data_IF_312925855040
#
_entry.id   IF_312925855040
#
_cell.length_a   1.000
_cell.length_b   1.000
_cell.length_c   1.000
_cell.angle_alpha   90.00
_cell.angle_beta   90.00
_cell.angle_gamma   90.00
#
_symmetry.space_group_name_H-M   'P 1'
#
loop_
_entity.id
_entity.type
_entity.pdbx_description
1 polymer ?
#
# COMPACT_ATOMS: atom_id res chain seq x y z
N UNK A 1 -20.93 -5.98 15.27
CA UNK A 1 -19.56 -6.55 14.70
C UNK A 1 -19.09 -6.86 16.13
N UNK A 2 -18.27 -8.53 16.01
CA UNK A 2 -17.41 -8.64 16.65
C UNK A 2 -16.36 -7.98 17.10
N UNK A 3 -15.90 -8.23 18.83
CA UNK A 3 -15.14 -7.20 19.41
C UNK A 3 -14.01 -7.40 18.90
N UNK A 4 -12.78 -7.03 18.29
CA UNK A 4 -11.54 -7.18 18.25
C UNK A 4 -11.02 -7.74 19.39
N UNK A 5 -10.46 -8.34 20.42
CA UNK A 5 -9.56 -8.56 21.37
C UNK A 5 -8.16 -7.91 21.58
N UNK A 6 -7.41 -7.88 22.47
CA UNK A 6 -6.33 -7.63 23.09
C UNK A 6 -5.43 -8.54 22.09
N UNK A 7 -5.28 -9.86 22.03
CA UNK A 7 -4.94 -10.86 21.67
C UNK A 7 -4.66 -10.63 19.97
N UNK A 8 -6.21 -10.32 19.47
CA UNK A 8 -6.27 -10.49 17.90
C UNK A 8 -5.37 -9.14 17.35
N UNK A 9 -5.66 -8.13 18.49
CA UNK A 9 -4.56 -6.71 18.18
C UNK A 9 -3.01 -7.09 17.70
N UNK A 10 -3.03 -8.13 19.24
CA UNK A 10 -1.42 -8.30 19.62
C UNK A 10 -0.97 -9.42 17.66
N UNK A 11 -1.77 -10.46 17.37
CA UNK A 11 -1.64 -11.38 16.25
C UNK A 11 -1.24 -10.02 14.93
N UNK A 12 -2.40 -9.12 15.06
CA UNK A 12 -2.52 -8.40 13.79
C UNK A 12 -1.04 -7.78 13.59
N UNK A 13 -0.75 -7.17 15.11
CA UNK A 13 0.91 -6.39 14.42
C UNK A 13 2.00 -7.46 14.10
N UNK A 14 2.01 -8.28 14.29
CA UNK A 14 2.61 -9.56 14.27
C UNK A 14 2.64 -9.73 12.32
N UNK A 15 1.47 -10.18 11.89
CA UNK A 15 1.10 -10.77 10.71
C UNK A 15 0.68 -9.21 9.67
N UNK A 16 0.86 -7.88 10.19
CA UNK A 16 0.40 -7.13 9.49
C UNK A 16 2.76 -6.29 8.76
N UNK A 17 3.18 -6.80 9.63
CA UNK A 17 4.31 -6.57 9.30
C UNK A 17 5.11 -7.35 8.31
N UNK A 18 4.63 -8.84 8.32
CA UNK A 18 5.09 -9.89 7.26
C UNK A 18 3.92 -10.49 7.71
N UNK A 19 3.21 -11.09 6.25
CA UNK A 19 2.03 -11.84 6.35
C UNK A 19 2.68 -13.19 6.43
N UNK A 20 4.05 -13.48 5.92
CA UNK A 20 4.33 -14.90 5.71
C UNK A 20 5.13 -15.81 7.00
N UNK A 21 5.38 -14.68 8.23
CA UNK A 21 5.71 -15.26 9.60
C UNK A 21 4.65 -16.41 9.71
N UNK A 22 5.30 -17.70 10.06
CA UNK A 22 4.71 -19.29 10.40
C UNK A 22 3.72 -18.89 11.84
N UNK A 23 2.30 -19.31 11.74
CA UNK A 23 1.97 -19.30 12.93
C UNK A 23 2.28 -19.94 14.49
N UNK A 24 3.30 -20.92 13.90
CA UNK A 24 3.96 -21.37 15.14
C UNK A 24 4.64 -20.12 16.11
N UNK A 25 5.96 -19.27 15.23
CA UNK A 25 6.01 -18.31 15.64
C UNK A 25 4.91 -17.00 16.12
N UNK A 26 4.16 -17.12 16.01
CA UNK A 26 3.29 -16.00 16.16
C UNK A 26 2.59 -16.51 17.73
N UNK A 27 1.92 -17.91 17.49
CA UNK A 27 2.11 -18.51 18.91
C UNK A 27 2.72 -18.88 19.97
N UNK A 28 4.00 -18.94 19.65
CA UNK A 28 4.75 -18.55 20.63
C UNK A 28 5.43 -17.25 21.81
N UNK A 29 4.95 -16.24 20.51
CA UNK A 29 5.18 -15.02 20.96
C UNK A 29 4.13 -14.45 21.86
N UNK A 30 2.63 -14.84 21.12
CA UNK A 30 1.39 -14.65 21.86
C UNK A 30 0.78 -15.47 22.76
N UNK A 31 1.92 -16.38 23.87
CA UNK A 31 1.59 -17.36 24.64
C UNK A 31 0.36 -18.15 24.64
N UNK A 32 0.11 -18.39 23.20
CA UNK A 32 -0.95 -19.50 22.80
C UNK A 32 -0.91 -20.58 21.63
N UNK A 33 -1.86 -21.42 21.36
CA UNK A 33 -1.74 -22.88 20.82
C UNK A 33 -1.49 -22.36 19.15
N UNK A 34 -1.20 -23.22 18.25
CA UNK A 34 -1.26 -22.15 16.77
C UNK A 34 -2.41 -22.66 16.12
N UNK A 35 -3.16 -23.62 16.64
CA UNK A 35 -4.49 -23.60 16.47
C UNK A 35 -5.34 -22.03 16.85
N UNK A 36 -5.27 -22.13 17.99
CA UNK A 36 -5.46 -20.81 18.57
C UNK A 36 -5.49 -19.60 17.43
N UNK A 37 -4.45 -19.40 17.08
CA UNK A 37 -3.81 -18.11 16.27
C UNK A 37 -4.52 -18.81 14.82
N UNK A 38 -4.30 -19.69 14.06
CA UNK A 38 -5.33 -19.97 13.19
C UNK A 38 -6.73 -19.53 13.09
N UNK A 39 -7.74 -19.94 14.10
CA UNK A 39 -8.97 -19.62 14.13
C UNK A 39 -8.80 -18.41 14.26
N UNK A 40 -8.30 -17.54 15.17
CA UNK A 40 -8.37 -16.35 15.30
C UNK A 40 -8.18 -15.75 13.58
N UNK A 41 -7.31 -15.99 12.99
CA UNK A 41 -6.73 -15.45 11.67
C UNK A 41 -7.85 -15.27 10.74
N UNK A 42 -8.64 -16.61 10.82
CA UNK A 42 -9.38 -16.73 10.15
C UNK A 42 -10.88 -16.17 10.70
N UNK A 43 -11.06 -15.81 11.69
CA UNK A 43 -12.47 -15.31 12.07
C UNK A 43 -12.56 -13.68 11.61
N UNK A 44 -10.78 -13.00 11.52
CA UNK A 44 -10.50 -12.38 11.80
C UNK A 44 -10.75 -11.74 10.02
N UNK A 45 -10.26 -12.93 8.81
CA UNK A 45 -10.76 -12.51 7.58
C UNK A 45 -12.11 -12.68 7.59
N UNK A 46 -12.81 -13.46 7.83
CA UNK A 46 -14.27 -13.44 7.51
C UNK A 46 -15.22 -12.77 8.26
N UNK A 47 -14.64 -11.65 9.23
CA UNK A 47 -14.87 -10.27 9.40
C UNK A 47 -14.71 -9.12 8.70
N UNK A 48 -14.06 -9.48 8.08
CA UNK A 48 -13.20 -8.33 7.01
C UNK A 48 -12.04 -7.22 7.44
N UNK A 49 -11.53 -8.17 8.84
CA UNK A 49 -10.58 -7.32 9.08
C UNK A 49 -9.32 -7.40 8.59
N UNK A 50 -9.11 -8.05 8.18
CA UNK A 50 -7.98 -8.86 6.98
C UNK A 50 -8.71 -8.77 6.06
N UNK A 51 -8.18 -7.87 5.35
CA UNK A 51 -8.78 -7.91 3.74
C UNK A 51 -8.47 -8.28 2.93
N UNK A 52 -6.73 -8.93 2.87
CA UNK A 52 -5.72 -9.80 2.01
C UNK A 52 -4.23 -9.81 2.54
N UNK A 53 -3.91 -11.16 2.10
CA UNK A 53 -2.29 -10.27 2.04
C UNK A 53 -1.87 -10.59 0.63
N UNK A 54 -0.61 -10.26 0.07
CA UNK A 54 0.02 -10.32 -0.99
C UNK A 54 1.78 -9.39 -1.25
N UNK A 55 2.37 -9.74 -1.91
CA UNK A 55 3.56 -9.60 -2.37
C UNK A 55 3.40 -7.76 -2.83
N UNK A 56 4.14 -6.58 -2.50
CA UNK A 56 4.32 -5.71 -2.74
C UNK A 56 5.09 -5.48 -4.15
N UNK A 57 5.09 -5.18 -4.88
CA UNK A 57 5.98 -5.19 -6.20
C UNK A 57 5.66 -3.49 -6.94
N UNK A 58 6.78 -3.34 -6.85
CA UNK A 58 6.93 -1.93 -7.40
C UNK A 58 7.09 -1.46 -9.12
N UNK A 59 5.69 -0.71 -8.82
CA UNK A 59 5.48 -0.32 -10.35
C UNK A 59 6.12 0.22 -11.15
N UNK A 60 7.32 0.17 -10.82
CA UNK A 60 8.43 1.15 -12.15
C UNK A 60 9.24 -0.22 -12.45
N UNK A 61 9.23 -0.82 -11.75
CA UNK A 61 10.10 -2.07 -12.28
C UNK A 61 9.38 -3.16 -13.44
N UNK A 62 7.69 -2.91 -13.07
CA UNK A 62 7.37 -3.78 -14.15
C UNK A 62 6.33 -2.88 -15.35
N UNK A 63 7.00 -1.35 -15.09
CA UNK A 63 6.73 -0.70 -16.51
C UNK A 63 5.81 0.58 -16.34
N UNK A 64 5.53 0.92 -15.02
CA UNK A 64 4.10 1.54 -14.30
C UNK A 64 5.94 2.88 -14.10
N UNK A 65 5.66 4.01 -15.10
CA UNK A 65 6.73 4.88 -14.38
C UNK A 65 5.92 6.49 -13.89
N UNK A 66 5.15 6.08 -14.04
CA UNK A 66 4.03 7.44 -13.75
C UNK A 66 3.19 6.98 -12.67
N UNK A 67 3.28 7.28 -11.85
CA UNK A 67 1.96 7.42 -10.41
C UNK A 67 1.54 8.79 -10.75
N UNK A 68 0.09 8.96 -10.55
CA UNK A 68 -1.05 10.07 -10.72
C UNK A 68 -2.45 10.09 -10.23
N UNK A 69 -2.36 11.18 -9.21
CA UNK A 69 -4.20 11.27 -8.57
C UNK A 69 -4.56 12.36 -9.60
N UNK A 70 -6.11 11.91 -9.48
CA UNK A 70 -6.93 12.07 -10.98
C UNK A 70 -8.01 12.54 -9.70
N UNK A 71 -8.23 13.89 -9.51
CA UNK A 71 -9.97 14.66 -8.63
C UNK A 71 -10.89 14.49 -10.50
N UNK A 72 -12.08 13.89 -9.90
CA UNK A 72 -12.88 13.92 -10.80
C UNK A 72 -14.32 15.05 -10.14
N UNK A 73 -14.93 15.29 -10.84
CA UNK A 73 -15.65 16.04 -10.39
C UNK A 73 -17.13 15.69 -11.22
N UNK A 74 -18.09 15.28 -10.44
CA UNK A 74 -19.16 14.46 -10.91
C UNK A 74 -20.80 15.40 -11.08
N UNK A 75 -21.49 14.92 -12.41
CA UNK A 75 -22.75 15.89 -12.38
C UNK A 75 -23.44 15.81 -11.54
N UNK A 76 -23.42 14.67 -10.84
CA UNK A 76 -24.38 14.72 -9.38
C UNK A 76 -23.36 13.54 -8.54
N UNK A 77 -23.15 14.07 -7.26
CA UNK A 77 -22.91 13.41 -6.20
C UNK A 77 -22.87 12.06 -5.74
N UNK A 78 -24.60 11.62 -6.39
CA UNK A 78 -25.60 10.41 -6.27
C UNK A 78 -24.89 9.29 -7.51
N UNK A 79 -23.91 9.72 -8.42
CA UNK A 79 -23.60 8.95 -9.63
C UNK A 79 -22.23 8.13 -9.13
N UNK A 80 -21.87 8.24 -7.86
CA UNK A 80 -20.03 8.08 -7.53
C UNK A 80 -20.30 6.88 -7.70
N UNK A 81 -21.34 5.78 -7.27
CA UNK A 81 -21.04 4.42 -7.09
C UNK A 81 -20.95 3.88 -8.47
N UNK A 82 -22.17 4.06 -9.17
CA UNK A 82 -21.56 3.79 -11.00
C UNK A 82 -20.59 4.28 -11.80
N UNK A 83 -20.31 5.33 -11.69
CA UNK A 83 -18.95 5.75 -12.35
C UNK A 83 -17.62 4.97 -11.41
N UNK A 84 -17.76 4.74 -10.14
CA UNK A 84 -16.72 3.54 -9.76
C UNK A 84 -16.81 2.24 -10.28
N UNK A 85 -17.82 1.95 -10.26
CA UNK A 85 -18.04 0.97 -11.47
C UNK A 85 -17.34 0.82 -12.64
N UNK A 86 -17.64 1.97 -12.81
CA UNK A 86 -17.12 2.05 -14.81
C UNK A 86 -15.63 2.10 -14.40
N UNK A 87 -14.60 2.95 -13.50
CA UNK A 87 -13.32 3.36 -12.87
C UNK A 87 -12.71 1.61 -12.91
N UNK A 88 -13.49 1.05 -11.82
CA UNK A 88 -12.92 -0.57 -11.90
C UNK A 88 -12.48 -1.43 -12.62
N UNK A 89 -12.79 -1.29 -14.11
CA UNK A 89 -12.64 -1.56 -14.95
C UNK A 89 -11.86 -1.23 -15.83
N UNK A 90 -11.14 -0.30 -14.94
CA UNK A 90 -9.30 0.09 -15.96
C UNK A 90 -8.34 -0.42 -14.36
N UNK A 91 -7.64 -1.26 -15.24
CA UNK A 91 -6.84 -1.91 -14.44
C UNK A 91 -5.91 -0.95 -14.16
N UNK A 92 -5.56 0.33 -14.56
CA UNK A 92 -4.36 1.23 -13.82
C UNK A 92 -4.90 1.52 -12.69
N UNK A 93 -6.16 1.64 -12.42
CA UNK A 93 -6.57 3.15 -11.26
C UNK A 93 -6.62 2.08 -10.18
N UNK A 94 -5.78 2.27 -9.25
CA UNK A 94 -5.23 1.36 -7.92
C UNK A 94 -6.03 1.79 -6.77
N UNK A 95 -6.86 2.62 -6.63
CA UNK A 95 -7.31 3.62 -5.33
C UNK A 95 -8.53 4.12 -6.05
N UNK A 96 -9.92 4.26 -5.38
CA UNK A 96 -10.72 4.94 -5.73
C UNK A 96 -11.63 5.44 -4.78
N UNK A 97 -12.22 6.92 -4.02
CA UNK A 97 -12.32 7.36 -3.37
C UNK A 97 -13.38 8.46 -3.48
N UNK A 98 -14.78 8.37 -2.88
CA UNK A 98 -15.54 9.59 -2.67
C UNK A 98 -15.28 10.17 -1.73
N UNK A 99 -15.02 11.23 -2.28
CA UNK A 99 -14.37 12.86 -1.13
C UNK A 99 -15.47 13.67 -0.90
N UNK A 100 -15.42 14.88 0.18
CA UNK A 100 -15.61 15.81 0.26
C UNK A 100 -14.15 16.57 0.12
N UNK A 101 -15.00 18.03 -0.91
CA UNK A 101 -14.54 19.19 -1.28
C UNK A 101 -14.47 19.44 -2.14
N UNK A 102 -13.08 19.64 -3.31
CA UNK A 102 -13.48 20.36 -4.54
C UNK A 102 -14.04 19.32 -5.93
N UNK A 103 -13.40 17.93 -5.69
CA UNK A 103 -13.25 16.73 -6.33
C UNK A 103 -14.79 16.10 -5.41
N UNK A 104 -15.58 15.70 -6.45
CA UNK A 104 -16.47 14.35 -5.93
C UNK A 104 -15.70 12.17 -5.70
N UNK A 105 -14.43 12.74 -6.31
CA UNK A 105 -13.83 11.40 -6.15
C UNK A 105 -12.34 12.04 -6.50
N UNK A 106 -11.78 11.16 -5.88
CA UNK A 106 -10.15 11.12 -6.34
C UNK A 106 -9.72 9.45 -6.17
N UNK A 107 -9.12 8.94 -7.25
CA UNK A 107 -8.79 8.55 -7.63
C UNK A 107 -6.78 8.13 -7.59
N UNK A 108 -6.23 7.00 -7.61
CA UNK A 108 -4.78 6.67 -8.13
C UNK A 108 -4.89 5.99 -8.93
N UNK A 109 -4.21 6.26 -9.77
CA UNK A 109 -3.75 5.58 -10.84
C UNK A 109 -2.55 5.55 -11.32
N UNK A 110 -1.70 4.14 -12.09
CA UNK A 110 -0.44 4.39 -12.70
C UNK A 110 -0.51 3.92 -14.27
N UNK A 111 0.49 4.78 -15.04
CA UNK A 111 1.08 4.72 -16.49
C UNK A 111 2.45 4.58 -16.85
N UNK A 112 2.47 3.91 -17.89
CA UNK A 112 3.53 3.49 -18.37
C UNK A 112 4.26 5.14 -18.82
N UNK A 113 3.56 5.88 -19.10
CA UNK A 113 4.40 7.82 -19.81
C UNK A 113 3.37 7.82 -19.89
N UNK A 114 3.55 9.41 -20.24
CA UNK A 114 2.48 10.42 -20.65
C UNK A 114 1.53 10.40 -21.86
N UNK A 115 2.24 9.20 -22.82
CA UNK A 115 0.87 8.99 -23.78
C UNK A 115 0.14 8.33 -23.53
N UNK A 116 0.38 6.94 -22.81
CA UNK A 116 -0.82 6.42 -21.62
C UNK A 116 -1.72 6.94 -20.84
N UNK A 117 -0.97 8.05 -19.66
CA UNK A 117 -1.55 8.59 -19.46
C UNK A 117 -2.78 9.64 -19.62
N UNK A 118 -2.52 10.15 -20.88
CA UNK A 118 -3.41 11.06 -21.89
C UNK A 118 -4.21 9.90 -22.37
N UNK A 119 -4.34 9.19 -22.60
CA UNK A 119 -5.09 7.76 -23.17
C UNK A 119 -5.97 6.95 -22.26
N UNK A 120 -5.63 7.25 -20.94
CA UNK A 120 -6.35 6.73 -19.99
C UNK A 120 -7.51 8.00 -19.64
N UNK A 121 -7.04 9.38 -19.53
CA UNK A 121 -7.99 10.49 -19.38
C UNK A 121 -8.86 10.43 -20.20
N UNK A 122 -8.08 10.30 -21.39
CA UNK A 122 -9.57 10.86 -22.01
C UNK A 122 -10.60 9.93 -23.29
N UNK A 123 -9.72 9.09 -23.09
CA UNK A 123 -10.30 7.84 -23.90
C UNK A 123 -11.05 6.62 -22.69
N UNK A 124 -10.95 7.01 -21.26
CA UNK A 124 -11.53 6.05 -20.53
C UNK A 124 -12.15 6.51 -19.31
N UNK A 125 -11.49 7.81 -19.04
CA UNK A 125 -12.22 8.30 -17.48
C UNK A 125 -13.40 9.57 -17.77
N UNK A 126 -12.91 10.31 -18.83
CA UNK A 126 -13.39 11.41 -19.23
C UNK A 126 -14.51 10.83 -20.34
N UNK A 127 -14.68 9.62 -21.17
CA UNK A 127 -16.11 9.09 -21.68
C UNK A 127 -17.10 8.58 -20.45
N UNK A 128 -16.55 8.27 -19.20
CA UNK A 128 -17.74 7.61 -18.21
C UNK A 128 -18.60 8.80 -18.31
N UNK A 129 -19.53 8.59 -18.36
CA UNK A 129 -20.97 9.04 -18.06
C UNK A 129 -21.16 9.65 -16.48
N UNK A 130 -21.28 10.75 -16.85
CA UNK A 130 -21.63 11.81 -15.33
C UNK A 130 -20.12 12.12 -14.83
N UNK A 131 -19.11 11.97 -15.08
CA UNK A 131 -17.73 12.61 -15.51
C UNK A 131 -17.67 14.18 -16.00
N UNK A 132 -18.03 15.21 -15.26
CA UNK A 132 -18.18 16.63 -15.91
C UNK A 132 -16.37 16.82 -16.25
N UNK A 133 -15.52 16.91 -15.01
CA UNK A 133 -14.21 17.17 -15.25
C UNK A 133 -13.09 16.26 -14.30
N UNK A 134 -11.90 16.52 -15.01
CA UNK A 134 -11.01 15.89 -14.27
C UNK A 134 -9.74 17.04 -14.05
N UNK A 135 -8.58 16.41 -12.83
CA UNK A 135 -8.09 17.37 -12.73
C UNK A 135 -6.99 16.42 -12.33
N UNK A 136 -5.67 16.48 -12.95
CA UNK A 136 -4.32 15.98 -13.17
C UNK A 136 -3.14 16.14 -12.07
N UNK A 137 -3.35 15.10 -11.22
CA UNK A 137 -1.61 15.69 -10.09
C UNK A 137 -0.45 14.53 -10.15
N UNK A 138 0.45 14.94 -10.98
CA UNK A 138 1.08 13.84 -10.87
C UNK A 138 2.43 13.53 -9.81
N UNK A 139 2.49 12.76 -9.59
CA UNK A 139 3.17 12.53 -8.10
C UNK A 139 4.98 12.58 -8.73
N UNK A 140 5.89 13.30 -7.92
CA UNK A 140 6.92 13.58 -8.47
C UNK A 140 7.73 12.35 -7.74
N UNK A 141 6.81 12.13 -6.64
CA UNK A 141 7.64 10.79 -5.41
C UNK A 141 7.00 10.56 -4.65
N UNK A 142 6.92 9.25 -3.94
CA UNK A 142 6.29 8.75 -3.00
C UNK A 142 6.84 8.20 -1.77
N UNK A 143 7.32 9.73 -0.85
CA UNK A 143 8.05 9.72 0.30
C UNK A 143 8.06 8.01 0.72
N UNK A 144 7.10 7.74 1.26
CA UNK A 144 6.32 6.74 1.83
C UNK A 144 5.45 5.87 1.78
N UNK A 145 5.16 4.94 2.25
CA UNK A 145 3.51 4.06 2.04
C UNK A 145 3.75 3.01 3.59
N UNK A 146 3.09 3.17 4.14
CA UNK A 146 2.69 2.03 5.21
C UNK A 146 1.39 1.71 5.64
N UNK A 147 1.12 0.57 6.34
CA UNK A 147 -0.20 0.46 6.91
C UNK A 147 -0.66 1.36 8.21
N UNK A 148 -1.82 1.59 8.20
CA UNK A 148 -2.22 2.47 10.11
C UNK A 148 -2.00 1.87 10.89
N UNK A 149 -1.49 2.75 12.30
CA UNK A 149 -0.97 1.68 13.10
C UNK A 149 -1.87 0.71 13.99
N UNK A 150 -1.65 -0.59 14.51
CA UNK A 150 -2.23 -1.51 15.16
C UNK A 150 -1.80 -0.85 16.69
N UNK A 151 -2.70 -0.06 17.40
CA UNK A 151 -2.56 0.09 18.83
C UNK A 151 -3.28 -1.32 19.30
N UNK A 152 -2.66 -1.62 20.38
CA UNK A 152 -3.12 -2.23 21.11
C UNK A 152 -3.21 -1.66 22.40
N UNK A 153 -4.45 -1.50 23.20
CA UNK A 153 -4.39 -0.88 24.43
C UNK A 153 -4.06 -1.63 25.81
N UNK A 154 -2.83 -0.86 26.54
CA UNK A 154 -2.07 -1.52 27.20
C UNK A 154 -2.15 -0.72 28.45
N UNK A 155 -1.90 -1.75 29.47
CA UNK A 155 -1.48 -1.38 30.63
C UNK A 155 0.23 -1.49 30.66
N UNK A 156 0.22 -1.78 29.61
CA UNK A 156 1.81 -1.98 29.29
C UNK A 156 2.08 -1.94 27.40
N UNK A 157 2.12 -0.46 27.50
CA UNK A 157 1.88 0.30 25.92
C UNK A 157 3.67 -0.55 25.37
N UNK A 158 4.45 -1.24 25.81
CA UNK A 158 5.48 -1.07 24.97
C UNK A 158 5.90 -2.70 24.96
N UNK A 159 5.49 -3.91 25.33
CA UNK A 159 5.54 -5.41 24.85
C UNK A 159 5.46 -5.08 23.40
N UNK A 160 4.18 -4.82 23.01
CA UNK A 160 3.71 -5.37 21.71
C UNK A 160 4.46 -5.16 20.57
N UNK A 161 5.02 -3.53 20.89
CA UNK A 161 5.10 -2.65 20.03
C UNK A 161 7.33 -3.09 19.66
N UNK A 162 7.55 -3.20 20.84
CA UNK A 162 8.94 -4.17 21.02
C UNK A 162 8.94 -5.50 20.65
N UNK A 163 8.09 -6.56 20.61
CA UNK A 163 7.84 -7.66 20.46
C UNK A 163 7.87 -7.93 18.90
N UNK A 164 6.97 -6.98 17.66
CA UNK A 164 6.83 -6.46 16.58
C UNK A 164 8.12 -6.01 16.13
N UNK A 165 8.86 -4.91 16.69
CA UNK A 165 9.93 -4.41 16.24
C UNK A 165 11.21 -5.34 16.42
N UNK A 166 11.52 -6.05 17.46
CA UNK A 166 12.31 -7.39 17.63
C UNK A 166 12.08 -8.96 16.35
N UNK A 167 10.83 -8.76 15.51
CA UNK A 167 10.47 -10.03 14.68
C UNK A 167 10.80 -9.00 13.57
N UNK A 168 10.53 -7.82 13.20
CA UNK A 168 11.24 -7.53 11.86
C UNK A 168 12.88 -6.93 11.74
N UNK A 169 13.62 -7.06 13.12
CA UNK A 169 14.39 -6.75 13.37
C UNK A 169 15.41 -8.32 12.71
N UNK A 170 14.97 -9.21 13.15
CA UNK A 170 15.26 -10.74 13.34
C UNK A 170 14.87 -11.20 11.47
N UNK A 171 13.78 -10.99 11.00
CA UNK A 171 13.60 -11.44 9.61
C UNK A 171 14.78 -9.95 8.74
N UNK A 172 15.21 -9.02 9.05
CA UNK A 172 16.11 -8.32 8.17
C UNK A 172 15.27 -7.67 7.02
N UNK A 173 13.74 -7.27 7.51
CA UNK A 173 12.88 -6.82 6.59
C UNK A 173 13.56 -5.32 6.29
N UNK A 174 13.16 -5.32 4.74
CA UNK A 174 13.89 -4.35 4.05
C UNK A 174 13.38 -3.44 4.49
N UNK A 175 14.01 -2.22 5.35
CA UNK A 175 12.75 -0.74 5.28
C UNK A 175 12.46 -0.45 3.88
N UNK A 176 11.51 -0.33 4.11
CA UNK A 176 10.99 0.54 2.52
C UNK A 176 11.27 1.60 2.12
N UNK A 177 12.65 2.13 2.43
CA UNK A 177 13.50 3.05 1.54
C UNK A 177 13.82 2.38 0.38
N UNK A 178 13.03 2.76 -0.84
CA UNK A 178 13.20 2.67 -2.14
C UNK A 178 14.91 3.28 -1.95
N UNK A 179 15.90 2.42 -2.00
CA UNK A 179 17.10 2.91 -2.56
C UNK A 179 17.20 2.65 -4.01
N UNK A 180 17.00 3.58 -5.23
CA UNK A 180 17.24 3.16 -6.22
C UNK A 180 18.80 3.10 -6.94
N UNK A 181 18.47 1.88 -7.16
CA UNK A 181 20.15 1.16 -7.58
C UNK A 181 20.73 1.91 -8.42
N UNK A 182 20.40 2.85 -9.12
CA UNK A 182 21.05 3.59 -10.20
C UNK A 182 21.86 5.06 -9.38
N UNK A 183 21.88 5.70 -8.27
CA UNK A 183 22.44 6.22 -7.52
C UNK A 183 24.19 5.62 -7.10
N UNK A 184 24.44 4.32 -7.02
CA UNK A 184 25.17 3.91 -6.34
C UNK A 184 26.39 4.01 -7.62
N UNK A 185 26.47 3.88 -9.15
CA UNK A 185 27.13 3.71 -9.72
C UNK A 185 28.42 4.93 -10.37
N UNK A 186 27.24 6.18 -9.71
CA UNK A 186 27.94 7.64 -10.09
C UNK A 186 29.41 7.77 -9.62
N UNK A 187 29.40 7.19 -7.64
CA UNK A 187 30.39 7.86 -7.05
C UNK A 187 32.09 6.80 -6.74
N UNK A 188 31.54 6.13 -7.86
CA UNK A 188 33.23 4.72 -7.81
C UNK A 188 34.23 4.97 -9.18
N UNK A 189 34.38 5.85 -9.77
CA UNK A 189 35.06 6.34 -10.91
C UNK A 189 36.07 7.44 -10.81
N UNK A 190 37.15 7.44 -10.02
CA UNK A 190 38.79 8.11 -9.86
C UNK A 190 39.63 7.82 -10.04
N UNK A 191 39.64 6.28 -10.75
CA UNK A 191 41.41 5.98 -10.87
C UNK A 191 42.32 7.01 -11.19
N UNK A 192 43.03 7.03 -10.50
CA UNK A 192 44.42 8.15 -10.59
C UNK A 192 45.17 7.54 -11.51
N UNK A 193 45.67 7.78 -12.99
CA UNK A 193 46.38 7.32 -13.99
C UNK A 193 47.69 7.88 -13.20
N UNK A 194 48.50 7.21 -12.67
CA UNK A 194 50.46 6.98 -12.17
C UNK A 194 50.61 7.40 -13.41
N UNK A 195 51.32 8.69 -14.03
CA UNK A 195 52.94 7.83 -15.20
C UNK A 195 53.79 7.68 -14.30
N UNK A 196 54.34 6.64 -14.86
CA UNK A 196 55.86 6.17 -14.80
C UNK A 196 56.61 6.08 -16.24
N UNK A 197 57.60 6.59 -16.24
CA UNK A 197 58.39 7.27 -16.78
C UNK A 197 59.44 6.19 -17.89
#
# INVERSE_FOLDING_TARGET
MKKVDKLDLKILQIISVDARVPFKDVAEVCGVSRAAIHQRVQRLTEAGIITGSGYNVNPKHIGYSTCTYVGITLERGSMYKEVAAELLKIPEIVECHFTTGNYTMLVKLYSRDNEHLMALLNNRIQEINGVISTETLISLEQSFSRQVPILVPSEDEDDGMKAARKYAEKLKAPNHIIDDPEENESRGGTKKRTKKA
#
